data_IF_238405712751
#
_entry.id   IF_238405712751
#
_cell.length_a   1.000
_cell.length_b   1.000
_cell.length_c   1.000
_cell.angle_alpha   90.00
_cell.angle_beta   90.00
_cell.angle_gamma   90.00
#
_symmetry.space_group_name_H-M   'P 1'
#
loop_
_entity.id
_entity.type
_entity.pdbx_description
1 polymer ?
#
# COMPACT_ATOMS: atom_id res chain seq x y z
N UNK A 1 3.08 -19.53 0.00
CA UNK A 1 3.75 -18.20 -0.02
C UNK A 1 4.51 -17.83 1.04
N UNK A 2 5.32 -17.22 1.68
CA UNK A 2 6.31 -17.02 2.72
C UNK A 2 5.29 -15.74 3.54
N UNK A 3 4.78 -15.25 3.80
CA UNK A 3 4.98 -13.40 5.08
C UNK A 3 5.51 -12.47 3.90
N UNK A 4 6.63 -12.73 3.79
CA UNK A 4 7.42 -11.44 3.44
C UNK A 4 6.88 -11.80 1.79
N UNK A 5 6.70 -13.14 1.10
CA UNK A 5 6.24 -13.07 -0.70
C UNK A 5 5.12 -12.21 -0.50
N UNK A 6 3.80 -12.37 0.15
CA UNK A 6 2.41 -11.62 0.68
C UNK A 6 3.33 -10.20 0.18
N UNK A 7 3.83 -9.74 1.47
CA UNK A 7 3.99 -8.32 1.49
C UNK A 7 4.17 -7.67 0.18
N UNK A 8 5.99 -8.58 -0.29
CA UNK A 8 5.86 -7.79 -1.63
C UNK A 8 5.12 -7.81 -2.80
N UNK A 9 4.25 -9.26 -3.09
CA UNK A 9 2.92 -8.75 -3.63
C UNK A 9 1.99 -7.68 -3.88
N UNK A 10 1.97 -7.43 -2.44
CA UNK A 10 0.78 -6.00 -1.90
C UNK A 10 1.81 -5.39 -2.52
N UNK A 11 2.88 -4.66 -2.05
CA UNK A 11 3.79 -3.61 -2.13
C UNK A 11 3.90 -3.65 -4.30
N UNK A 12 3.79 -4.71 -4.65
CA UNK A 12 3.63 -4.56 -6.23
C UNK A 12 2.57 -4.45 -6.65
N UNK A 13 1.38 -4.36 -6.10
CA UNK A 13 -0.06 -4.11 -6.45
C UNK A 13 0.17 -2.60 -6.33
N UNK A 14 0.07 -2.02 -5.20
CA UNK A 14 0.18 -0.53 -4.99
C UNK A 14 1.12 0.20 -5.69
N UNK A 15 2.06 -0.06 -6.06
CA UNK A 15 3.03 0.60 -7.31
C UNK A 15 2.49 1.20 -8.60
N UNK A 16 1.78 0.42 -10.00
CA UNK A 16 0.99 0.74 -10.37
C UNK A 16 0.21 2.23 -10.27
N UNK A 17 -0.92 1.69 -8.90
CA UNK A 17 -1.70 2.88 -8.48
C UNK A 17 -1.14 4.24 -8.43
N UNK A 18 -0.11 4.34 -7.65
CA UNK A 18 0.63 5.21 -7.20
C UNK A 18 1.38 5.90 -8.34
N UNK A 19 1.88 4.91 -9.22
CA UNK A 19 1.99 5.88 -10.48
C UNK A 19 0.89 6.54 -11.96
N UNK A 20 -0.31 6.07 -11.78
CA UNK A 20 -1.35 6.60 -12.19
C UNK A 20 -1.51 7.73 -11.76
N UNK A 21 -0.95 8.22 -10.79
CA UNK A 21 -1.32 9.59 -10.39
C UNK A 21 -0.36 10.64 -10.15
N UNK A 22 0.82 9.81 -10.70
CA UNK A 22 2.30 10.54 -10.92
C UNK A 22 2.45 11.49 -9.01
N UNK A 23 2.58 10.39 -7.91
CA UNK A 23 2.46 10.25 -6.63
C UNK A 23 4.02 9.86 -6.30
N UNK A 24 4.77 10.92 -5.79
CA UNK A 24 5.94 10.42 -5.26
C UNK A 24 6.13 9.80 -4.55
N UNK A 25 6.70 8.92 -4.23
CA UNK A 25 6.80 7.78 -3.33
C UNK A 25 8.21 6.70 -2.49
N UNK A 26 7.90 6.33 -1.44
CA UNK A 26 9.24 6.12 -1.15
C UNK A 26 8.57 4.33 -0.26
N UNK A 27 9.87 3.40 0.13
CA UNK A 27 9.95 2.23 0.94
C UNK A 27 9.78 3.14 2.48
N UNK A 28 9.68 2.82 3.31
CA UNK A 28 9.14 3.55 4.40
C UNK A 28 9.56 2.46 5.75
N UNK A 29 10.14 3.05 6.47
CA UNK A 29 10.16 2.50 8.49
C UNK A 29 10.70 1.10 7.89
N UNK A 30 10.02 -0.36 8.79
CA UNK A 30 10.12 -1.42 9.32
C UNK A 30 10.66 -2.55 7.73
N UNK A 31 9.89 -1.87 6.42
CA UNK A 31 10.00 -2.02 4.88
C UNK A 31 11.31 -1.44 4.26
N UNK A 32 12.14 -0.74 4.47
CA UNK A 32 12.88 0.08 4.26
C UNK A 32 14.20 -0.60 5.25
N UNK A 33 14.35 -0.61 6.64
CA UNK A 33 15.32 -0.84 7.18
C UNK A 33 15.12 -2.78 6.97
N UNK A 34 14.31 -3.60 6.39
CA UNK A 34 14.21 -5.20 5.81
C UNK A 34 15.46 -4.63 4.85
N UNK A 35 14.99 -4.10 3.51
CA UNK A 35 15.35 -4.04 2.62
C UNK A 35 16.60 -3.64 2.51
N UNK A 36 17.63 -2.92 3.33
CA UNK A 36 18.76 -2.47 3.64
C UNK A 36 19.54 -3.03 4.55
N UNK A 37 18.81 -4.28 5.39
CA UNK A 37 19.58 -5.01 6.41
C UNK A 37 19.75 -6.28 6.29
N UNK A 38 18.49 -6.90 5.51
CA UNK A 38 18.57 -8.59 5.08
C UNK A 38 17.88 -8.65 3.25
N UNK A 39 18.37 -7.50 2.58
CA UNK A 39 17.79 -7.20 1.46
C UNK A 39 16.46 -8.04 1.10
N UNK A 40 15.17 -8.11 1.97
CA UNK A 40 14.42 -7.92 2.13
C UNK A 40 12.86 -7.62 2.84
N UNK A 41 11.96 -7.35 3.25
CA UNK A 41 11.18 -7.60 4.32
C UNK A 41 11.63 -8.48 5.60
N UNK A 42 11.41 -7.79 6.51
CA UNK A 42 12.31 -8.41 7.86
C UNK A 42 11.28 -9.95 9.06
N UNK A 43 12.00 -10.63 8.76
CA UNK A 43 11.37 -11.94 8.87
C UNK A 43 10.01 -12.13 9.96
N UNK A 44 10.08 -10.75 10.94
CA UNK A 44 9.06 -10.77 11.74
C UNK A 44 7.96 -9.73 11.52
N UNK A 45 8.50 -9.45 10.33
CA UNK A 45 7.50 -8.63 10.09
C UNK A 45 5.88 -9.17 9.30
N UNK A 46 4.89 -8.08 9.71
CA UNK A 46 3.56 -8.09 9.45
C UNK A 46 3.15 -7.39 8.15
N UNK A 47 3.59 -6.49 7.65
CA UNK A 47 2.94 -5.35 6.64
C UNK A 47 4.27 -5.10 6.09
N UNK A 48 3.88 -4.02 5.03
CA UNK A 48 4.34 -3.06 4.19
C UNK A 48 4.46 -1.84 4.64
N UNK A 49 5.03 -0.82 4.51
CA UNK A 49 5.54 0.33 4.48
C UNK A 49 5.72 1.42 3.45
N UNK A 50 4.76 2.26 2.94
CA UNK A 50 5.12 2.94 1.90
C UNK A 50 4.22 4.75 1.92
N UNK A 51 5.20 5.13 2.20
CA UNK A 51 4.89 6.40 2.63
C UNK A 51 5.14 7.95 0.86
N UNK A 52 3.98 8.61 1.00
CA UNK A 52 4.24 9.13 -0.52
C UNK A 52 3.94 10.89 0.17
N UNK A 53 3.67 11.83 -1.13
CA UNK A 53 3.88 12.94 -1.18
C UNK A 53 2.15 13.47 -1.34
N UNK A 54 1.46 13.80 -1.20
CA UNK A 54 0.17 14.41 -1.54
C UNK A 54 -0.21 15.68 -1.15
N UNK A 55 -0.92 15.86 -1.74
CA UNK A 55 -2.25 17.32 -1.60
C UNK A 55 -3.40 16.22 -1.12
N UNK A 56 -4.46 17.46 -0.34
CA UNK A 56 -5.74 17.08 0.01
C UNK A 56 -6.48 16.18 -1.57
N UNK A 57 -6.48 16.44 -1.80
CA UNK A 57 -7.26 16.30 -3.37
C UNK A 57 -6.56 14.94 -3.80
N UNK A 58 -5.72 14.86 -4.19
CA UNK A 58 -4.75 13.47 -4.47
C UNK A 58 -5.23 12.51 -3.30
N UNK A 59 -5.36 12.94 -2.23
CA UNK A 59 -5.01 12.15 -1.29
C UNK A 59 -6.69 10.97 -1.15
N UNK A 60 -7.66 11.56 -1.13
CA UNK A 60 -9.24 11.23 -1.39
C UNK A 60 -9.42 10.08 -2.65
N UNK A 61 -8.84 10.69 -3.83
CA UNK A 61 -8.74 10.14 -5.21
C UNK A 61 -8.03 8.60 -5.64
N UNK A 62 -6.41 9.12 -4.74
CA UNK A 62 -6.18 7.79 -4.71
C UNK A 62 -6.51 6.59 -3.59
N UNK A 63 -7.15 6.77 -2.79
CA UNK A 63 -7.69 6.51 -1.29
C UNK A 63 -8.93 5.52 -2.53
N UNK A 64 -9.97 6.28 -2.81
CA UNK A 64 -10.91 5.22 -3.38
C UNK A 64 -10.46 4.37 -4.70
N UNK A 65 -9.23 4.66 -5.39
CA UNK A 65 -8.72 4.06 -6.41
C UNK A 65 -8.30 2.45 -5.58
N UNK A 66 -7.70 2.97 -5.02
CA UNK A 66 -7.44 1.51 -3.74
C UNK A 66 -8.02 0.84 -3.70
N UNK A 67 -8.86 1.22 -2.79
CA UNK A 67 -10.16 0.67 -2.54
C UNK A 67 -11.24 -0.20 -3.42
N UNK A 68 -11.27 0.70 -4.79
CA UNK A 68 -11.92 -0.19 -5.88
C UNK A 68 -10.79 -1.21 -6.28
N UNK A 69 -9.53 -1.25 -6.69
CA UNK A 69 -8.53 -2.23 -7.22
C UNK A 69 -8.80 -2.93 -6.26
N UNK A 70 -8.72 -3.11 -4.59
CA UNK A 70 -8.31 -4.45 -3.99
C UNK A 70 -9.74 -4.93 -3.95
N UNK A 71 -11.24 -4.51 -4.40
CA UNK A 71 -12.69 -5.27 -3.99
C UNK A 71 -12.58 -6.41 -5.58
N UNK A 72 -11.99 -5.07 -6.76
CA UNK A 72 -12.17 -5.11 -7.86
C UNK A 72 -11.47 -6.60 -8.59
N UNK A 73 -9.49 -6.64 -7.77
CA UNK A 73 -9.12 -7.97 -8.30
C UNK A 73 -8.89 -9.23 -7.99
N UNK A 74 -10.13 -9.68 -7.09
CA UNK A 74 -10.11 -10.86 -6.87
C UNK A 74 -8.89 -11.25 -6.20
N UNK A 75 -7.84 -10.36 -5.91
CA UNK A 75 -6.68 -11.03 -5.43
C UNK A 75 -6.95 -10.62 -3.80
N UNK A 76 -7.31 -9.28 -3.35
CA UNK A 76 -7.21 -8.88 -2.12
C UNK A 76 -8.72 -9.10 -1.39
N UNK A 77 -8.72 -9.28 -0.17
CA UNK A 77 -9.62 -9.52 0.73
C UNK A 77 -9.63 -7.99 1.81
N UNK A 78 -10.52 -6.87 1.72
CA UNK A 78 -10.30 -6.33 2.69
C UNK A 78 -11.43 -6.93 3.87
N UNK A 79 -10.67 -7.44 5.30
CA UNK A 79 -11.71 -7.97 6.30
C UNK A 79 -11.26 -6.42 7.39
N UNK A 80 -12.37 -6.12 7.37
CA UNK A 80 -12.88 -5.44 8.56
C UNK A 80 -12.48 -4.22 9.00
N UNK A 81 -13.22 -3.21 8.70
CA UNK A 81 -13.80 -2.32 9.58
C UNK A 81 -14.28 -0.55 8.39
N UNK A 82 -15.35 -0.38 8.68
CA UNK A 82 -16.02 0.93 7.50
C UNK A 82 -14.99 1.98 7.22
N UNK A 83 -14.07 1.77 6.72
CA UNK A 83 -12.66 2.70 5.66
C UNK A 83 -13.33 3.35 4.49
N UNK A 84 -14.06 3.27 3.97
CA UNK A 84 -15.34 4.04 3.01
C UNK A 84 -14.72 5.08 3.55
N UNK A 85 -14.16 6.15 3.10
CA UNK A 85 -13.58 7.29 3.04
C UNK A 85 -15.24 8.50 3.42
N UNK A 86 -15.58 8.77 4.39
CA UNK A 86 -16.48 9.75 5.26
C UNK A 86 -15.99 10.80 4.75
N UNK A 87 -16.61 11.31 3.77
CA UNK A 87 -16.62 12.91 3.08
C UNK A 87 -17.65 13.38 4.25
N UNK A 88 -16.29 14.11 4.71
CA UNK A 88 -17.13 15.36 5.63
C UNK A 88 -17.22 16.41 5.19
N UNK A 89 -18.39 17.17 4.61
CA UNK A 89 -18.42 18.22 3.92
C UNK A 89 -18.63 19.58 5.05
#
# INVERSE_FOLDING_TARGET
MTKQEKIREIIKFVIPILNEFSIKYWIDCGTLLGIIREEDILKWDNDGDISYLHSTDVYQKLTYRLFWACDNSGQFVLKGANRRPRVFY
#
